data_IF_221635886368
#
_entry.id   IF_221635886368
#
_cell.length_a   1.000
_cell.length_b   1.000
_cell.length_c   1.000
_cell.angle_alpha   90.00
_cell.angle_beta   90.00
_cell.angle_gamma   90.00
#
_symmetry.space_group_name_H-M   'P 1'
#
loop_
_entity.id
_entity.type
_entity.pdbx_description
1 polymer ?
#
# COMPACT_ATOMS: atom_id res chain seq x y z
N UNK A 1 -46.43 8.47 26.22
CA UNK A 1 -45.04 7.98 25.50
C UNK A 1 -44.47 8.60 24.78
N UNK A 2 -42.99 9.35 25.60
CA UNK A 2 -42.16 9.47 25.19
C UNK A 2 -41.03 9.45 25.60
N UNK A 3 -40.61 8.50 26.79
CA UNK A 3 -39.86 8.64 27.67
C UNK A 3 -39.22 6.99 26.09
N UNK A 4 -40.07 6.21 25.49
CA UNK A 4 -39.51 5.09 24.46
C UNK A 4 -39.07 5.28 23.54
N UNK A 5 -39.38 6.64 23.44
CA UNK A 5 -39.22 7.17 21.87
C UNK A 5 -37.41 7.57 22.10
N UNK A 6 -37.21 8.17 23.47
CA UNK A 6 -35.67 8.70 23.28
C UNK A 6 -35.14 7.46 23.57
N UNK A 7 -35.45 6.58 24.40
CA UNK A 7 -34.48 5.19 24.86
C UNK A 7 -34.12 4.29 23.23
N UNK A 8 -35.14 4.46 22.29
CA UNK A 8 -34.40 3.50 20.90
C UNK A 8 -33.27 4.37 20.31
N UNK A 9 -33.61 5.88 20.21
CA UNK A 9 -32.96 6.79 19.55
C UNK A 9 -31.50 6.78 20.04
N UNK A 10 -31.33 7.28 21.15
CA UNK A 10 -29.95 6.50 22.14
C UNK A 10 -29.36 5.10 21.65
N UNK A 11 -30.17 4.34 21.74
CA UNK A 11 -29.67 2.94 21.03
C UNK A 11 -29.06 2.63 20.29
N UNK A 12 -30.18 3.45 19.01
CA UNK A 12 -29.42 3.28 16.87
C UNK A 12 -28.77 4.04 17.11
N UNK A 13 -28.34 5.48 18.33
CA UNK A 13 -27.00 6.16 17.95
C UNK A 13 -25.39 5.48 18.33
N UNK A 14 -25.95 4.70 19.43
CA UNK A 14 -24.85 4.02 20.10
C UNK A 14 -24.50 2.57 19.14
N UNK A 15 -24.99 1.91 18.83
CA UNK A 15 -24.45 1.09 17.72
C UNK A 15 -24.16 1.65 16.51
N UNK A 16 -24.75 2.50 15.71
CA UNK A 16 -24.33 3.09 14.81
C UNK A 16 -22.71 3.85 15.15
N UNK A 17 -22.36 3.75 16.20
CA UNK A 17 -21.28 4.84 16.49
C UNK A 17 -20.16 3.57 16.62
N UNK A 18 -20.61 2.33 16.89
CA UNK A 18 -19.52 1.42 17.25
C UNK A 18 -19.41 0.61 16.14
N UNK A 19 -20.84 0.57 14.85
CA UNK A 19 -20.06 0.44 13.74
C UNK A 19 -19.25 0.80 13.09
N UNK A 20 -19.34 2.95 12.90
CA UNK A 20 -18.96 3.09 12.50
C UNK A 20 -16.84 3.03 12.92
N UNK A 21 -16.96 2.96 14.33
CA UNK A 21 -15.74 2.77 15.01
C UNK A 21 -14.37 1.36 14.34
N UNK A 22 -15.97 0.66 14.21
CA UNK A 22 -15.45 -1.03 13.40
C UNK A 22 -14.79 -0.35 11.85
N UNK A 23 -15.47 0.32 11.24
CA UNK A 23 -15.00 0.59 9.57
C UNK A 23 -14.08 1.18 9.25
N UNK A 24 -13.76 2.20 10.19
CA UNK A 24 -12.45 3.28 10.63
C UNK A 24 -11.20 2.05 11.13
N UNK A 25 -11.17 0.83 11.44
CA UNK A 25 -10.33 0.28 11.90
C UNK A 25 -10.33 -1.30 10.61
N UNK A 26 -11.06 -1.44 9.79
CA UNK A 26 -10.94 -2.32 8.77
C UNK A 26 -10.85 -0.98 7.22
N UNK A 27 -10.52 0.17 7.37
CA UNK A 27 -10.02 0.83 6.54
C UNK A 27 -8.36 1.09 6.47
N UNK A 28 -7.69 0.30 7.01
CA UNK A 28 -6.48 0.44 6.91
C UNK A 28 -6.31 -0.02 5.67
N UNK A 29 -6.21 0.86 4.77
CA UNK A 29 -5.53 0.19 3.37
C UNK A 29 -4.33 -0.84 3.77
N UNK A 30 -4.74 -2.11 3.84
CA UNK A 30 -2.97 -3.06 3.27
C UNK A 30 -2.89 -2.28 2.12
N UNK A 31 -1.25 -1.47 3.12
CA UNK A 31 -0.76 -0.91 1.22
C UNK A 31 -0.13 -2.51 0.86
N UNK A 32 -1.30 -2.85 0.12
CA UNK A 32 -0.75 -3.80 -1.31
C UNK A 32 0.78 -3.10 -1.11
N UNK A 33 1.64 -3.60 -0.53
CA UNK A 33 3.51 -3.49 -1.04
C UNK A 33 3.27 -3.51 -2.48
N UNK A 34 3.28 -2.36 -3.51
CA UNK A 34 3.72 -2.43 -4.87
C UNK A 34 4.43 -3.27 -4.46
N UNK A 35 4.58 -4.35 -5.74
CA UNK A 35 5.34 -5.54 -5.41
C UNK A 35 6.80 -4.99 -5.33
N UNK A 36 7.59 -5.14 -4.22
CA UNK A 36 8.88 -4.66 -3.89
C UNK A 36 9.70 -5.29 -4.23
N UNK A 37 10.14 -5.83 -5.23
CA UNK A 37 11.28 -6.80 -4.80
C UNK A 37 12.63 -6.31 -5.28
N UNK A 38 13.92 -6.64 -4.67
CA UNK A 38 14.86 -6.17 -4.86
C UNK A 38 15.92 -7.08 -5.02
N UNK A 39 16.93 -6.72 -6.00
CA UNK A 39 17.28 -8.68 -7.03
C UNK A 39 18.64 -8.73 -6.97
N UNK A 40 19.34 -7.50 -7.71
CA UNK A 40 20.67 -7.38 -7.90
C UNK A 40 21.30 -6.02 -7.30
N UNK A 41 22.84 -5.90 -6.96
CA UNK A 41 23.34 -5.06 -6.68
C UNK A 41 23.43 -3.74 -7.57
N UNK A 42 23.42 -2.37 -7.10
CA UNK A 42 23.36 -1.31 -8.33
C UNK A 42 24.47 -0.20 -8.10
N UNK A 43 25.32 -0.04 -8.63
CA UNK A 43 26.09 1.42 -8.75
C UNK A 43 25.70 2.68 -8.15
N UNK A 44 25.48 3.55 -7.48
CA UNK A 44 25.17 4.87 -7.54
C UNK A 44 25.13 5.67 -8.58
N UNK A 45 25.67 5.80 -8.92
CA UNK A 45 26.04 7.13 -10.07
C UNK A 45 25.41 6.64 -11.56
N UNK A 46 25.03 5.52 -11.90
CA UNK A 46 24.19 4.90 -12.86
C UNK A 46 23.21 4.03 -12.50
N UNK A 47 23.51 3.61 -11.08
CA UNK A 47 22.11 2.19 -11.25
C UNK A 47 21.07 2.37 -11.28
N UNK A 48 20.53 3.80 -11.08
CA UNK A 48 19.03 4.28 -11.33
C UNK A 48 18.42 3.81 -13.11
N UNK A 49 19.17 4.04 -13.40
CA UNK A 49 18.53 4.03 -15.08
C UNK A 49 18.81 2.21 -15.54
N UNK A 50 19.84 1.94 -15.02
CA UNK A 50 20.35 0.06 -15.55
C UNK A 50 19.18 -0.50 -14.36
N UNK A 51 18.95 -0.02 -13.30
CA UNK A 51 17.67 -0.85 -12.62
C UNK A 51 16.31 -0.45 -13.29
N UNK A 52 16.08 0.74 -13.86
CA UNK A 52 15.02 1.05 -14.23
C UNK A 52 14.64 0.30 -15.50
N UNK A 53 15.91 0.44 -16.73
CA UNK A 53 16.00 -0.90 -17.68
C UNK A 53 15.34 -2.03 -17.39
N UNK A 54 16.31 -2.71 -16.38
CA UNK A 54 16.37 -4.01 -15.85
C UNK A 54 14.87 -4.93 -15.84
N UNK A 55 14.01 -3.70 -14.71
CA UNK A 55 13.15 -3.80 -14.04
C UNK A 55 11.46 -3.82 -15.34
N UNK A 56 11.81 -3.28 -15.81
CA UNK A 56 10.96 -2.85 -16.93
C UNK A 56 11.01 -4.12 -17.99
N UNK A 57 12.11 -4.68 -18.26
CA UNK A 57 12.11 -5.40 -19.22
C UNK A 57 12.05 -7.18 -18.47
N UNK A 58 12.14 -7.19 -17.41
CA UNK A 58 11.45 -8.16 -16.34
C UNK A 58 9.96 -7.74 -15.78
N UNK A 59 9.44 -7.46 -16.74
CA UNK A 59 7.72 -7.01 -16.56
C UNK A 59 7.25 -6.51 -15.68
N UNK A 60 8.25 -5.61 -14.65
CA UNK A 60 7.83 -4.34 -13.38
C UNK A 60 7.59 -3.30 -14.30
N UNK A 61 6.60 -2.18 -13.14
CA UNK A 61 6.49 -1.15 -13.83
C UNK A 61 7.51 -0.03 -13.89
N UNK A 62 8.79 -0.37 -12.87
CA UNK A 62 10.00 0.28 -13.53
C UNK A 62 11.15 -0.18 -12.09
N UNK A 63 12.10 0.81 -11.50
CA UNK A 63 12.90 0.33 -10.49
C UNK A 63 13.65 1.30 -10.42
N UNK A 64 14.57 0.69 -9.22
CA UNK A 64 15.42 1.94 -8.81
C UNK A 64 16.91 1.20 -7.77
N UNK A 65 18.00 2.23 -7.81
CA UNK A 65 18.78 1.33 -7.07
C UNK A 65 18.55 2.04 -5.41
N UNK A 66 18.40 1.38 -4.46
CA UNK A 66 17.93 1.45 -3.12
C UNK A 66 18.91 1.26 -1.94
N UNK A 67 19.43 2.22 -1.53
CA UNK A 67 21.20 2.09 -0.45
C UNK A 67 20.51 1.91 0.83
N UNK A 68 18.90 1.58 1.28
CA UNK A 68 18.45 0.93 2.67
C UNK A 68 18.13 -0.20 2.55
N UNK A 69 17.95 -0.55 1.81
CA UNK A 69 17.34 -2.52 1.73
C UNK A 69 18.04 -2.87 1.31
N UNK A 70 19.14 -2.92 0.89
CA UNK A 70 20.22 -3.84 0.18
C UNK A 70 21.50 -4.13 1.22
N UNK A 71 21.24 -3.42 2.46
CA UNK A 71 22.45 -3.83 3.61
C UNK A 71 23.50 -2.56 3.23
N UNK A 72 24.67 -3.45 3.33
CA UNK A 72 26.48 -2.91 2.76
C UNK A 72 26.07 -2.49 1.48
N UNK A 73 25.19 -2.70 0.47
CA UNK A 73 25.50 -2.46 -0.53
C UNK A 73 24.11 -1.83 -1.33
N UNK A 74 24.39 -1.09 -2.59
CA UNK A 74 22.86 -0.37 -2.81
C UNK A 74 22.58 -1.68 -3.87
N UNK A 75 21.03 -1.81 -3.97
CA UNK A 75 20.35 -2.59 -4.89
C UNK A 75 19.27 -2.44 -5.36
N UNK A 76 18.96 -3.03 -6.21
CA UNK A 76 18.08 -2.46 -7.55
C UNK A 76 16.90 -3.16 -7.43
N UNK A 77 15.80 -2.24 -6.70
CA UNK A 77 14.79 -2.71 -6.26
C UNK A 77 13.81 -2.25 -7.32
N UNK A 78 12.98 -3.11 -7.89
CA UNK A 78 11.84 -3.15 -9.02
C UNK A 78 10.02 -2.71 -8.10
N UNK A 79 9.59 -2.55 -8.54
CA UNK A 79 8.34 -1.96 -8.22
C UNK A 79 7.34 -2.38 -9.14
N UNK A 80 6.29 -3.22 -8.97
CA UNK A 80 4.88 -2.68 -9.82
C UNK A 80 3.79 -2.03 -9.27
N UNK A 81 3.51 -0.80 -10.20
CA UNK A 81 2.29 -0.33 -9.73
C UNK A 81 0.78 -1.10 -9.63
N UNK A 82 0.61 -1.66 -8.93
CA UNK A 82 -0.66 -2.37 -8.74
C UNK A 82 -1.60 -1.43 -9.43
N UNK A 83 -1.72 -1.96 -10.85
CA UNK A 83 -2.87 -1.24 -11.48
C UNK A 83 -4.12 -2.09 -11.24
N UNK A 84 -4.58 -1.29 -10.25
CA UNK A 84 -5.81 -1.33 -9.84
C UNK A 84 -7.15 -1.67 -11.20
N UNK A 85 -7.17 -2.81 -11.64
CA UNK A 85 -8.33 -3.24 -12.78
C UNK A 85 -9.53 -2.78 -12.32
N UNK A 86 -9.56 -1.63 -12.62
CA UNK A 86 -10.94 -0.84 -12.67
C UNK A 86 -11.93 -0.77 -13.56
N UNK A 87 -12.64 -2.06 -12.91
CA UNK A 87 -13.70 -2.83 -13.44
C UNK A 87 -15.25 -2.38 -13.15
N UNK A 88 -15.77 -1.73 -14.13
CA UNK A 88 -17.18 -0.83 -13.78
C UNK A 88 -18.19 -1.23 -13.21
#
# INVERSE_FOLDING_TARGET
MDTTKASVTIFFVLVLMISFSSYCILAKPEIKKANYQCIKPCSRSYGNRICYNYCTDHHFAGGQCDVTRGGKLSQCCCYNYNIKDNTF
#
